data_IF_212954246434
#
_entry.id   IF_212954246434
#
_cell.length_a   1.000
_cell.length_b   1.000
_cell.length_c   1.000
_cell.angle_alpha   90.00
_cell.angle_beta   90.00
_cell.angle_gamma   90.00
#
_symmetry.space_group_name_H-M   'P 1'
#
loop_
_entity.id
_entity.type
_entity.pdbx_description
1 polymer ?
#
# COMPACT_ATOMS: atom_id res chain seq x y z
N UNK A 1 -10.76 12.01 -16.18
CA UNK A 1 -9.12 11.43 -16.38
C UNK A 1 -8.10 12.24 -15.81
N UNK A 2 -7.53 11.78 -14.53
CA UNK A 2 -6.46 11.99 -13.72
C UNK A 2 -5.48 11.15 -13.87
N UNK A 3 -4.03 12.11 -14.13
CA UNK A 3 -2.31 11.21 -14.18
C UNK A 3 -1.86 12.17 -12.58
N UNK A 4 -1.65 10.99 -11.90
CA UNK A 4 -0.98 11.22 -10.92
C UNK A 4 0.39 10.59 -11.00
N UNK A 5 1.31 11.17 -10.57
CA UNK A 5 3.11 10.91 -10.34
C UNK A 5 3.61 10.41 -8.82
N UNK A 6 3.96 9.25 -8.88
CA UNK A 6 4.74 8.71 -7.65
C UNK A 6 5.74 8.37 -7.76
N UNK A 7 6.62 9.72 -7.14
CA UNK A 7 7.80 8.75 -6.74
C UNK A 7 8.48 7.98 -5.65
N UNK A 8 8.86 6.81 -6.51
CA UNK A 8 9.33 6.11 -4.95
C UNK A 8 10.81 5.87 -4.61
N UNK A 9 10.73 6.05 -3.45
CA UNK A 9 12.35 6.18 -2.45
C UNK A 9 12.70 4.67 -2.73
N UNK A 10 11.81 3.81 -2.54
CA UNK A 10 12.42 2.19 -2.51
C UNK A 10 11.33 0.93 -3.20
N UNK A 11 11.72 0.60 -4.06
CA UNK A 11 10.86 -0.87 -4.97
C UNK A 11 11.16 -1.93 -4.24
N UNK A 12 10.02 -2.40 -3.59
CA UNK A 12 10.40 -3.70 -2.87
C UNK A 12 9.15 -4.36 -2.43
N UNK A 13 7.85 -3.48 -3.83
CA UNK A 13 6.82 -4.86 -3.70
C UNK A 13 5.84 -4.13 -2.42
N UNK A 14 5.86 -3.71 -1.74
CA UNK A 14 4.97 -3.62 -0.70
C UNK A 14 4.03 -2.28 -1.10
N UNK A 15 3.92 -1.31 -1.90
CA UNK A 15 3.54 -0.07 -2.06
C UNK A 15 4.13 0.81 -3.59
N UNK A 16 3.37 0.71 -4.97
CA UNK A 16 2.57 -0.45 -5.12
C UNK A 16 2.86 -1.85 -4.83
N UNK A 17 1.79 -2.81 -4.66
CA UNK A 17 1.93 -4.03 -4.38
C UNK A 17 1.65 -4.80 -5.79
N UNK A 18 2.31 -5.27 -6.37
CA UNK A 18 2.27 -5.74 -7.73
C UNK A 18 1.89 -7.30 -7.96
N UNK A 19 2.04 -7.97 -6.97
CA UNK A 19 1.79 -9.57 -6.69
C UNK A 19 0.12 -9.76 -6.71
N UNK A 20 -0.04 -11.51 -7.62
CA UNK A 20 -0.96 -11.67 -6.99
C UNK A 20 -2.17 -11.37 -7.55
N UNK A 21 -1.71 -11.27 -8.88
CA UNK A 21 -3.01 -10.37 -10.34
C UNK A 21 -3.28 -9.22 -10.29
N UNK A 22 -2.84 -8.77 -8.69
CA UNK A 22 -3.62 -7.52 -8.59
C UNK A 22 -2.46 -6.40 -8.47
N UNK A 23 -2.62 -5.10 -9.16
CA UNK A 23 -1.55 -4.05 -8.39
C UNK A 23 -1.82 -3.05 -7.47
N UNK A 24 -2.07 -3.16 -6.16
CA UNK A 24 -2.66 -2.46 -5.35
C UNK A 24 -1.72 -1.02 -4.71
N UNK A 25 -2.68 -0.12 -4.14
CA UNK A 25 -1.81 1.08 -3.32
C UNK A 25 -2.32 0.91 -1.90
N UNK A 26 -2.48 0.54 -1.29
CA UNK A 26 -3.12 0.41 -0.07
C UNK A 26 -2.79 0.77 1.16
N UNK A 27 -1.30 0.97 1.52
CA UNK A 27 -0.55 1.93 2.57
C UNK A 27 0.24 3.28 2.16
N UNK A 28 0.89 3.29 1.11
CA UNK A 28 1.61 4.24 0.64
C UNK A 28 0.91 5.54 0.10
N UNK A 29 1.30 6.57 -0.04
CA UNK A 29 0.39 8.07 -0.63
C UNK A 29 -1.16 8.09 -0.30
N UNK A 30 -1.32 8.73 0.81
CA UNK A 30 -2.76 8.36 1.28
C UNK A 30 -3.58 9.40 0.36
N UNK A 31 -2.67 10.80 -0.17
CA UNK A 31 -3.68 11.85 -1.02
C UNK A 31 -3.61 11.27 -2.60
N UNK A 32 -2.90 10.52 -3.17
CA UNK A 32 -3.33 9.77 -4.34
C UNK A 32 -4.37 8.66 -3.89
N UNK A 33 -4.60 7.93 -3.03
CA UNK A 33 -5.58 7.10 -2.44
C UNK A 33 -6.74 7.95 -2.44
N UNK A 34 -6.57 9.15 -1.53
CA UNK A 34 -7.94 9.82 -1.39
C UNK A 34 -8.62 10.47 -2.57
N UNK A 35 -7.42 10.48 -3.36
CA UNK A 35 -8.04 11.74 -4.57
C UNK A 35 -8.37 11.15 -5.62
N UNK A 36 -7.70 9.75 -6.19
CA UNK A 36 -8.04 8.87 -7.38
C UNK A 36 -8.92 8.13 -7.59
N UNK A 37 -9.52 8.54 -8.87
CA UNK A 37 -11.12 7.67 -9.01
C UNK A 37 -10.73 6.57 -10.20
N UNK A 38 -11.65 5.70 -10.54
CA UNK A 38 -12.08 4.57 -11.46
C UNK A 38 -11.88 5.47 -12.53
N UNK A 39 -10.77 4.87 -13.73
CA UNK A 39 -10.38 5.49 -14.69
C UNK A 39 -9.18 6.55 -14.50
N UNK A 40 -8.80 6.96 -13.39
CA UNK A 40 -7.39 7.63 -13.52
C UNK A 40 -6.25 6.58 -13.52
N UNK A 41 -4.94 7.16 -13.73
CA UNK A 41 -3.62 6.59 -14.17
C UNK A 41 -2.86 6.84 -12.88
N UNK A 42 -1.91 6.20 -12.30
CA UNK A 42 -1.34 6.50 -11.45
C UNK A 42 0.09 5.22 -11.91
N UNK A 43 1.18 6.53 -12.32
CA UNK A 43 2.97 6.41 -12.60
C UNK A 43 4.04 6.63 -11.80
N UNK A 44 3.84 5.00 -11.37
CA UNK A 44 5.73 5.01 -10.46
C UNK A 44 6.49 5.75 -11.20
N UNK A 45 7.65 6.31 -10.68
CA UNK A 45 9.25 6.66 -10.91
C UNK A 45 10.07 6.43 -9.72
N UNK A 46 11.18 5.95 -10.49
CA UNK A 46 12.29 5.96 -9.48
C UNK A 46 12.76 7.25 -8.67
N UNK A 47 13.11 7.65 -8.08
CA UNK A 47 14.65 8.35 -6.98
C UNK A 47 15.26 8.53 -7.89
N UNK A 48 15.54 10.21 -7.82
CA UNK A 48 16.94 9.96 -8.03
C UNK A 48 18.21 9.38 -7.17
N UNK A 49 17.83 9.03 -6.00
CA UNK A 49 18.69 8.21 -4.97
C UNK A 49 18.35 6.74 -5.20
N UNK A 50 18.15 6.58 -5.95
CA UNK A 50 17.77 4.63 -6.82
C UNK A 50 19.00 5.02 -7.87
N UNK A 51 20.40 3.67 -8.34
CA UNK A 51 21.04 3.70 -9.08
C UNK A 51 20.42 3.97 -10.64
N UNK A 52 19.39 4.19 -10.98
CA UNK A 52 18.63 4.31 -12.13
C UNK A 52 17.87 5.48 -12.18
N UNK A 53 18.32 7.06 -11.68
CA UNK A 53 17.87 8.00 -11.91
C UNK A 53 16.30 8.22 -12.88
N UNK A 54 14.84 8.28 -12.71
CA UNK A 54 14.31 8.77 -13.72
C UNK A 54 13.28 7.32 -14.36
N UNK A 55 13.54 6.48 -14.29
CA UNK A 55 12.36 5.04 -15.09
C UNK A 55 11.55 5.16 -14.28
N UNK A 56 10.53 5.04 -15.55
CA UNK A 56 8.98 4.40 -15.36
C UNK A 56 9.26 2.79 -14.56
N UNK A 57 8.94 2.98 -13.06
CA UNK A 57 8.47 1.62 -12.22
C UNK A 57 7.53 1.00 -12.79
N UNK A 58 6.10 1.65 -12.67
CA UNK A 58 4.87 1.06 -12.85
C UNK A 58 3.89 2.41 -13.61
N UNK A 59 2.98 1.97 -14.28
CA UNK A 59 1.35 2.38 -14.69
C UNK A 59 0.63 1.52 -14.69
N UNK A 60 0.08 2.21 -14.04
CA UNK A 60 -1.60 1.45 -13.21
C UNK A 60 -3.05 2.63 -13.46
N UNK A 61 -3.60 2.02 -14.06
CA UNK A 61 -4.98 2.63 -14.35
C UNK A 61 -6.06 2.06 -13.15
N UNK A 62 -6.61 3.01 -12.42
CA UNK A 62 -7.23 2.59 -11.32
C UNK A 62 -8.80 2.08 -11.92
N UNK A 63 -9.32 0.72 -11.51
CA UNK A 63 -10.24 -0.34 -11.53
C UNK A 63 -11.10 -0.04 -10.71
N UNK A 64 -10.55 -0.41 -9.75
CA UNK A 64 -11.58 -0.66 -8.57
C UNK A 64 -10.84 0.58 -7.44
N UNK A 65 -12.24 1.35 -6.28
CA UNK A 65 -11.28 2.01 -5.26
C UNK A 65 -12.36 1.34 -3.63
N UNK A 66 -11.95 0.93 -2.94
CA UNK A 66 -12.25 0.49 -1.87
C UNK A 66 -11.74 0.80 -0.14
N UNK A 67 -12.81 0.63 0.56
CA UNK A 67 -12.42 0.83 1.99
C UNK A 67 -11.20 -0.76 2.06
N UNK A 68 -10.41 0.18 3.87
CA UNK A 68 -10.04 -0.84 4.18
C UNK A 68 -9.85 -2.30 4.39
N UNK A 69 -11.89 -1.94 4.98
CA UNK A 69 -12.55 -3.00 5.60
C UNK A 69 -12.91 -4.18 4.56
N UNK A 70 -13.30 -3.79 3.30
CA UNK A 70 -13.65 -4.06 1.81
C UNK A 70 -12.34 -4.93 1.58
N UNK A 71 -10.89 -4.03 1.32
CA UNK A 71 -9.82 -4.89 0.97
C UNK A 71 -9.49 -5.86 2.09
N UNK A 72 -10.08 -6.25 3.38
CA UNK A 72 -9.30 -7.04 4.38
C UNK A 72 -10.13 -8.26 4.34
N UNK A 73 -11.46 -7.79 4.13
CA UNK A 73 -12.37 -9.08 3.75
C UNK A 73 -12.59 -9.94 2.54
N UNK A 74 -12.33 -9.11 1.49
CA UNK A 74 -12.73 -9.72 0.56
C UNK A 74 -11.29 -10.94 -0.10
N UNK A 75 -11.87 -12.23 -0.45
CA UNK A 75 -11.14 -13.20 -0.58
C UNK A 75 -10.31 -12.91 -1.68
N UNK A 76 -10.37 -12.42 -2.90
CA UNK A 76 -9.93 -11.87 -4.13
C UNK A 76 -8.10 -11.15 -3.37
N UNK A 77 -8.10 -10.94 -2.83
CA UNK A 77 -6.72 -10.57 -1.44
C UNK A 77 -6.26 -11.14 -0.02
N UNK A 78 -6.86 -11.95 0.21
CA UNK A 78 -6.36 -12.94 1.32
C UNK A 78 -4.87 -12.96 0.96
N UNK A 79 -4.24 -13.46 0.05
CA UNK A 79 -2.68 -13.86 -0.44
C UNK A 79 -2.14 -12.17 -0.20
N UNK A 80 -2.76 -11.30 -0.02
CA UNK A 80 -2.07 -9.83 -0.08
C UNK A 80 -1.90 -9.70 1.64
N UNK A 81 -2.66 -10.47 2.59
CA UNK A 81 -1.85 -10.61 4.03
C UNK A 81 -0.39 -10.88 4.06
N UNK A 82 0.40 -10.17 4.95
CA UNK A 82 1.59 -10.51 4.96
C UNK A 82 1.73 -11.79 5.54
N UNK A 83 2.19 -12.77 4.96
CA UNK A 83 2.93 -13.68 5.77
C UNK A 83 4.53 -13.97 6.00
N UNK A 84 5.09 -13.61 6.91
CA UNK A 84 6.26 -13.72 7.09
C UNK A 84 7.66 -14.71 6.82
N UNK A 85 6.52 -16.06 7.21
CA UNK A 85 7.76 -17.39 7.24
C UNK A 85 7.16 -17.78 5.12
N UNK A 86 6.77 -16.91 4.61
CA UNK A 86 6.60 -17.20 3.02
C UNK A 86 7.61 -16.26 2.16
N UNK A 87 7.41 -16.60 0.97
CA UNK A 87 8.71 -15.67 -0.02
C UNK A 87 8.56 -14.36 -0.16
N UNK A 88 9.12 -13.67 -0.60
CA UNK A 88 9.43 -12.06 -0.49
C UNK A 88 7.89 -11.73 -1.05
N UNK A 89 7.49 -12.03 -2.17
CA UNK A 89 5.92 -11.22 -2.30
C UNK A 89 4.77 -11.72 -0.93
N UNK A 90 5.08 -12.74 -0.10
CA UNK A 90 3.98 -12.71 0.63
C UNK A 90 4.65 -12.13 1.82
N UNK A 91 6.11 -11.62 2.55
CA UNK A 91 6.45 -11.22 3.27
C UNK A 91 6.64 -9.54 3.37
N UNK A 92 5.93 -8.96 2.14
CA UNK A 92 5.68 -7.65 1.34
C UNK A 92 3.81 -7.48 1.22
N UNK A 93 3.21 -8.17 2.29
CA UNK A 93 1.78 -8.38 1.87
C UNK A 93 1.22 -6.56 2.61
N UNK A 94 0.49 -5.62 1.79
CA UNK A 94 -0.09 -4.75 2.22
C UNK A 94 -1.38 -4.61 2.56
N UNK A 95 -1.98 -5.67 2.63
CA UNK A 95 -2.86 -6.27 3.32
C UNK A 95 -3.03 -6.06 4.98
N UNK A 96 -2.70 -4.90 5.38
CA UNK A 96 -2.16 -4.81 6.93
C UNK A 96 -3.02 -4.46 7.83
N UNK A 97 -4.81 -3.59 7.42
CA UNK A 97 -5.16 -2.37 8.04
C UNK A 97 -6.71 -3.31 8.20
N UNK A 98 -6.79 -3.42 9.34
CA UNK A 98 -8.64 -3.43 9.44
C UNK A 98 -9.01 -2.93 10.59
N UNK A 99 -10.40 -2.33 10.78
CA UNK A 99 -11.16 -2.38 12.09
C UNK A 99 -11.91 -3.05 11.86
N UNK A 100 -12.10 -3.34 13.59
CA UNK A 100 -13.15 -4.44 14.63
C UNK A 100 -13.44 -3.28 15.53
N UNK A 101 -14.77 -3.15 15.93
CA UNK A 101 -15.38 -2.32 16.74
C UNK A 101 -14.86 -0.79 17.23
N UNK A 102 -15.13 -0.39 15.80
CA UNK A 102 -14.34 0.78 15.62
C UNK A 102 -13.04 1.08 15.89
N UNK A 103 -11.92 -0.06 16.24
CA UNK A 103 -10.25 0.12 16.74
C UNK A 103 -10.17 -0.31 15.42
N UNK A 104 -8.94 0.35 15.09
CA UNK A 104 -7.88 -0.11 14.10
C UNK A 104 -6.71 -1.71 14.41
N UNK A 105 -6.76 -2.14 13.60
CA UNK A 105 -5.40 -2.95 13.86
C UNK A 105 -4.35 -3.02 13.12
N UNK A 106 -3.03 -3.35 12.90
CA UNK A 106 -2.71 -3.88 12.27
C UNK A 106 -1.54 -5.06 12.38
N UNK A 107 -1.65 -5.92 11.30
CA UNK A 107 -0.80 -6.97 10.88
C UNK A 107 0.81 -6.98 11.28
N UNK A 108 1.51 -7.32 11.63
CA UNK A 108 3.00 -7.65 11.59
C UNK A 108 3.54 -7.35 10.11
N UNK A 109 4.60 -6.55 9.51
CA UNK A 109 4.56 -6.49 8.31
C UNK A 109 5.93 -5.90 8.22
N UNK A 110 6.52 -5.52 7.22
CA UNK A 110 7.76 -4.33 7.30
C UNK A 110 7.40 -3.44 7.34
N UNK A 111 6.10 -2.59 8.16
CA UNK A 111 5.49 -1.37 8.52
C UNK A 111 5.27 -1.57 10.13
N UNK A 112 5.57 -2.48 10.96
CA UNK A 112 5.60 -2.70 12.23
C UNK A 112 6.98 -2.32 12.86
N UNK A 113 7.00 -2.44 13.86
CA UNK A 113 8.59 -2.11 14.84
C UNK A 113 9.12 -3.57 14.57
N UNK A 114 10.68 -3.46 14.63
CA UNK A 114 11.65 -4.71 14.99
C UNK A 114 10.59 -5.91 15.57
N UNK A 115 10.19 -5.82 16.84
CA UNK A 115 9.31 -6.54 17.85
C UNK A 115 8.12 -6.77 17.24
N UNK A 116 7.44 -6.62 16.02
CA UNK A 116 6.20 -6.55 15.72
C UNK A 116 4.88 -6.08 16.06
N UNK A 117 5.55 -4.61 16.99
CA UNK A 117 4.44 -3.37 17.50
C UNK A 117 3.92 -2.84 17.04
N UNK A 118 2.72 -1.93 16.69
CA UNK A 118 2.31 -1.21 15.73
C UNK A 118 3.42 0.25 15.75
N UNK A 119 3.76 0.54 14.45
CA UNK A 119 4.29 1.52 14.30
C UNK A 119 2.97 2.68 14.24
N UNK A 120 3.13 3.67 15.44
CA UNK A 120 2.00 4.42 15.40
C UNK A 120 2.20 5.93 14.33
N UNK A 121 3.16 5.91 13.80
CA UNK A 121 3.59 6.97 12.71
C UNK A 121 3.38 6.36 11.32
N UNK A 122 3.04 5.32 11.21
CA UNK A 122 3.32 4.52 9.78
C UNK A 122 1.24 4.35 9.72
N UNK A 123 1.12 4.15 10.77
CA UNK A 123 -0.40 3.97 11.21
C UNK A 123 -1.08 5.33 10.58
N UNK A 124 -1.03 5.98 11.77
CA UNK A 124 -1.29 7.69 11.16
C UNK A 124 -1.25 8.32 9.72
N UNK A 125 -0.18 8.06 9.05
CA UNK A 125 -0.11 8.26 8.26
C UNK A 125 -0.56 7.72 7.17
N UNK A 126 -1.09 6.51 7.30
CA UNK A 126 -1.95 5.82 6.37
C UNK A 126 -3.26 5.72 6.32
N UNK A 127 -3.81 5.70 7.69
CA UNK A 127 -5.60 6.32 8.03
C UNK A 127 -5.44 7.36 7.81
N UNK A 128 -4.70 8.18 7.48
CA UNK A 128 -4.93 9.87 7.50
C UNK A 128 -5.78 9.83 8.70
N UNK A 129 -5.34 10.12 9.65
CA UNK A 129 -6.06 9.92 11.53
C UNK A 129 -5.45 11.25 11.67
N UNK A 130 -6.16 12.50 11.98
CA UNK A 130 -5.95 13.85 12.42
C UNK A 130 -5.68 14.05 13.92
N UNK A 131 -4.82 14.30 14.44
CA UNK A 131 -4.92 14.47 15.81
C UNK A 131 -5.52 15.79 15.93
N UNK A 132 -6.60 15.50 17.18
CA UNK A 132 -6.88 17.13 17.20
C UNK A 132 -5.54 17.69 18.27
#
# INVERSE_FOLDING_TARGET
>A
MKIFSYVLDRDIGFAPNPFFDFCTLATCKPDIRKFAEVEDWIIGTSSTTINKPRHIIFAMKVTEKMTFNEYWNDPRFASKKPFLFGSRKYQYGDNIYYQENEKWFQLPSHHTEEDGSINLLNLKKTLNLNTY
#
